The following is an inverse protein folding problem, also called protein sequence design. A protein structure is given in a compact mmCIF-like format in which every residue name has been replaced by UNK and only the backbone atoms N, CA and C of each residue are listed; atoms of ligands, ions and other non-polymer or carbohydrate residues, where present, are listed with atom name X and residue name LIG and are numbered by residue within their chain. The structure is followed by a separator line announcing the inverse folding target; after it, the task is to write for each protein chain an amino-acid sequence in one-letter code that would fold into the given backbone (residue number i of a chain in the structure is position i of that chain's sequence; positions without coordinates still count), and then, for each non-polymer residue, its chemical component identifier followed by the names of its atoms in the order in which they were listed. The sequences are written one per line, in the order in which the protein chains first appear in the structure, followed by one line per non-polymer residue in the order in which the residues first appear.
data_IF_795121252504
#
_entry.id   IF_795121252504
#
_cell.length_a   1.000
_cell.length_b   1.000
_cell.length_c   1.000
_cell.angle_alpha   90.00
_cell.angle_beta   90.00
_cell.angle_gamma   90.00
#
_symmetry.space_group_name_H-M   'P 1'
#
loop_
_entity.id
_entity.type
_entity.pdbx_description
1 polymer ?
#
# COMPACT_ATOMS: atom_id res chain seq x y z
N UNK A 1 26.79 22.09 18.25
CA UNK A 1 27.01 20.86 18.37
C UNK A 1 26.41 20.21 17.40
N UNK A 2 27.54 19.42 16.84
CA UNK A 2 26.94 18.53 15.35
C UNK A 2 26.71 17.56 15.69
N UNK A 3 25.35 16.97 15.44
CA UNK A 3 25.36 15.23 15.14
C UNK A 3 25.88 15.01 14.12
N UNK A 4 26.60 14.01 14.55
CA UNK A 4 27.89 13.22 12.93
C UNK A 4 26.85 12.44 12.81
N UNK A 5 27.35 12.51 11.17
CA UNK A 5 26.67 11.88 10.40
C UNK A 5 26.46 9.98 10.49
N UNK A 6 27.02 9.53 11.56
CA UNK A 6 27.40 8.48 11.77
C UNK A 6 25.95 7.59 13.02
N UNK A 7 25.40 8.77 13.39
CA UNK A 7 24.01 8.45 14.34
C UNK A 7 22.61 7.64 13.08
N UNK A 8 22.96 8.42 11.90
CA UNK A 8 21.77 8.38 10.88
C UNK A 8 22.60 6.90 10.12
N UNK A 9 23.36 5.88 10.55
CA UNK A 9 23.72 4.86 9.71
C UNK A 9 23.22 3.59 11.00
N UNK A 10 22.53 3.80 12.26
CA UNK A 10 22.36 2.67 13.10
C UNK A 10 21.12 2.28 12.94
N UNK A 11 20.16 2.84 11.97
CA UNK A 11 18.91 2.00 11.78
C UNK A 11 18.72 0.79 10.82
N UNK A 12 19.88 0.40 10.67
CA UNK A 12 20.61 -1.37 10.06
C UNK A 12 20.75 -2.22 10.84
N UNK A 13 20.77 -1.76 12.26
CA UNK A 13 21.33 -2.62 13.03
C UNK A 13 20.13 -3.92 13.35
N UNK A 14 20.51 -5.19 13.14
CA UNK A 14 19.75 -6.39 12.96
C UNK A 14 18.06 -6.24 12.28
N UNK A 15 17.81 -7.49 11.06
CA UNK A 15 16.06 -6.91 10.68
C UNK A 15 15.73 -7.76 11.41
N UNK A 16 14.52 -7.12 12.29
CA UNK A 16 13.60 -8.03 12.92
C UNK A 16 12.70 -8.85 12.45
N UNK A 17 12.35 -9.99 13.51
CA UNK A 17 11.99 -11.49 13.01
C UNK A 17 10.66 -11.02 11.77
N UNK A 18 9.88 -9.54 11.84
CA UNK A 18 8.85 -9.86 10.97
C UNK A 18 9.64 -9.40 9.56
N UNK A 19 10.54 -8.62 9.68
CA UNK A 19 11.60 -8.19 8.62
C UNK A 19 11.70 -9.48 7.98
N UNK A 20 12.45 -10.82 8.52
CA UNK A 20 13.09 -11.61 8.14
C UNK A 20 11.67 -12.36 7.31
N UNK A 21 10.78 -12.82 8.06
CA UNK A 21 9.53 -13.27 7.23
C UNK A 21 8.67 -12.58 5.81
N UNK A 22 9.20 -10.97 6.33
CA UNK A 22 8.48 -10.27 4.82
C UNK A 22 9.22 -10.97 3.64
N UNK A 23 10.67 -10.94 3.97
CA UNK A 23 11.74 -11.29 3.24
C UNK A 23 11.32 -12.65 2.35
N UNK A 24 11.04 -13.52 3.11
CA UNK A 24 10.47 -14.83 3.12
C UNK A 24 9.01 -15.18 2.25
N UNK A 25 8.46 -14.03 2.15
CA UNK A 25 7.29 -14.41 1.20
C UNK A 25 7.54 -13.66 -0.38
N UNK A 26 7.64 -15.01 -1.08
CA UNK A 26 8.03 -14.66 -2.89
C UNK A 26 6.77 -13.54 -3.46
N UNK A 27 5.65 -14.04 -2.95
CA UNK A 27 4.59 -13.82 -3.82
C UNK A 27 4.11 -11.99 -3.53
N UNK A 28 3.97 -11.00 -4.27
CA UNK A 28 3.95 -9.74 -4.35
C UNK A 28 2.40 -9.65 -3.09
N UNK A 29 1.13 -10.56 -3.83
CA UNK A 29 -0.21 -10.45 -2.53
C UNK A 29 0.53 -10.42 -1.18
N UNK A 30 1.28 -11.43 -1.26
CA UNK A 30 1.39 -12.38 0.28
C UNK A 30 1.89 -11.00 1.19
N UNK A 31 2.91 -10.28 0.43
CA UNK A 31 4.01 -8.64 0.88
C UNK A 31 2.44 -7.87 1.40
N UNK A 32 1.70 -7.90 0.20
CA UNK A 32 0.78 -6.68 0.18
C UNK A 32 -0.48 -6.84 1.58
N UNK A 33 -0.51 -8.23 1.85
CA UNK A 33 -1.27 -8.47 2.87
C UNK A 33 -0.34 -8.35 3.98
N UNK A 34 0.49 -8.90 4.60
CA UNK A 34 1.55 -8.82 5.83
C UNK A 34 1.37 -7.54 5.84
N UNK A 35 1.64 -6.28 5.10
CA UNK A 35 1.75 -4.82 5.29
C UNK A 35 0.83 -4.19 5.89
N UNK A 36 -0.67 -4.77 4.77
CA UNK A 36 -1.60 -4.07 5.53
C UNK A 36 -2.25 -4.65 6.78
N UNK A 37 -1.87 -5.92 7.14
CA UNK A 37 -2.04 -6.83 8.67
C UNK A 37 -1.19 -5.66 9.25
N UNK A 38 0.29 -5.59 9.38
CA UNK A 38 1.01 -4.78 10.18
C UNK A 38 1.18 -3.33 10.73
N UNK A 39 0.74 -2.91 9.15
CA UNK A 39 0.42 -1.21 9.23
C UNK A 39 -0.55 -0.94 8.98
N UNK A 40 -1.48 -0.36 9.84
CA UNK A 40 -2.82 0.15 9.75
C UNK A 40 -3.11 1.05 8.78
N UNK A 41 -1.72 2.25 8.87
CA UNK A 41 -1.84 3.16 7.71
C UNK A 41 -1.49 2.77 6.23
N UNK A 42 -0.97 1.85 5.89
CA UNK A 42 -1.11 1.03 4.93
C UNK A 42 -2.37 1.05 4.13
N UNK A 43 -3.94 0.82 4.69
CA UNK A 43 -4.68 0.20 4.92
C UNK A 43 -5.49 1.57 4.16
N UNK A 44 -5.20 2.61 4.68
CA UNK A 44 -5.70 4.37 4.36
C UNK A 44 -5.10 4.79 2.80
N UNK A 45 -3.78 4.76 2.63
CA UNK A 45 -2.93 5.34 2.12
C UNK A 45 -2.25 4.71 1.12
N UNK A 46 -2.18 5.02 -0.30
CA UNK A 46 -1.14 4.00 -1.13
C UNK A 46 0.41 4.49 -1.36
N UNK A 47 0.68 5.62 -0.87
CA UNK A 47 1.67 6.62 -0.95
C UNK A 47 2.03 5.78 0.53
N UNK A 48 2.17 5.21 1.74
CA UNK A 48 2.42 5.06 2.81
C UNK A 48 2.24 3.35 2.33
N UNK A 49 1.84 2.41 1.62
CA UNK A 49 1.67 1.37 1.17
C UNK A 49 3.37 1.12 0.58
N UNK A 50 3.07 2.00 -0.78
CA UNK A 50 4.42 2.03 -1.56
C UNK A 50 5.47 2.23 -0.98
N UNK A 51 5.80 3.29 -0.27
CA UNK A 51 6.69 3.32 0.64
C UNK A 51 7.17 2.04 1.73
N UNK A 52 6.22 1.68 1.96
CA UNK A 52 6.88 0.38 3.31
C UNK A 52 6.85 -0.58 2.08
N UNK A 53 6.28 -1.14 1.21
CA UNK A 53 6.43 -1.74 0.56
C UNK A 53 8.02 -1.79 -0.34
N UNK A 54 8.31 -0.96 -1.14
CA UNK A 54 9.45 -0.86 -1.63
C UNK A 54 10.58 -0.88 -0.29
N UNK A 55 10.36 -0.51 0.49
CA UNK A 55 11.70 -0.16 1.78
C UNK A 55 11.93 -1.25 2.47
N UNK A 56 10.50 -2.22 2.91
CA UNK A 56 10.69 -3.04 3.71
C UNK A 56 10.41 -4.38 2.74
N UNK A 57 9.86 -4.33 1.85
CA UNK A 57 9.39 -5.93 1.03
C UNK A 57 10.70 -5.99 -0.08
N UNK A 58 10.95 -4.79 -0.72
CA UNK A 58 12.50 -4.86 -1.77
C UNK A 58 13.66 -4.33 -1.19
N UNK A 59 13.50 -4.09 -0.36
CA UNK A 59 14.84 -3.21 0.23
C UNK A 59 15.56 -1.87 -0.35
N UNK A 60 14.17 -1.21 -0.68
CA UNK A 60 14.78 0.12 -1.97
C UNK A 60 15.05 0.89 -1.10
N UNK A 61 16.80 1.61 -1.69
CA UNK A 61 17.08 2.67 -0.59
C UNK A 61 16.82 3.94 -0.73
N UNK A 62 15.74 4.17 -1.97
CA UNK A 62 14.65 5.54 -1.84
C UNK A 62 15.54 6.26 -3.29
N UNK A 63 16.18 5.44 -4.02
CA UNK A 63 16.74 6.43 -5.38
C UNK A 63 16.19 5.37 -6.64
N UNK A 64 15.47 5.91 -7.30
CA UNK A 64 15.26 6.24 -8.71
C UNK A 64 16.30 6.15 -9.58
N UNK A 65 16.96 5.11 -9.75
CA UNK A 65 18.12 5.49 -10.69
C UNK A 65 17.88 4.10 -11.22
N UNK A 66 18.08 4.68 -13.10
CA UNK A 66 17.97 3.10 -13.74
C UNK A 66 19.17 2.38 -13.40
N UNK A 67 19.41 1.02 -13.61
CA UNK A 67 18.50 0.19 -13.38
C UNK A 67 17.31 -0.49 -12.69
N UNK A 68 17.42 0.44 -11.23
CA UNK A 68 16.52 -0.12 -10.08
C UNK A 68 15.50 0.18 -10.18
N UNK A 69 14.68 0.88 -11.52
CA UNK A 69 13.31 1.43 -11.53
C UNK A 69 12.38 0.00 -11.97
N UNK A 70 12.91 -0.62 -13.28
CA UNK A 70 12.94 -2.16 -13.96
C UNK A 70 12.59 -2.77 -13.00
N UNK A 71 13.06 -3.32 -12.21
CA UNK A 71 13.29 -4.57 -11.22
C UNK A 71 12.24 -4.52 -9.98
N UNK A 72 11.81 -3.51 -9.79
CA UNK A 72 10.78 -2.89 -8.31
C UNK A 72 9.41 -3.12 -8.51
N UNK A 73 8.23 -3.96 -8.02
CA UNK A 73 7.12 -3.79 -8.70
C UNK A 73 6.50 -2.95 -8.35
N UNK A 74 6.34 -3.02 -9.55
CA UNK A 74 4.89 -1.58 -10.30
C UNK A 74 3.87 -1.16 -9.05
N UNK A 75 3.89 0.31 -8.93
CA UNK A 75 2.85 1.37 -8.16
C UNK A 75 1.32 0.82 -8.12
N UNK A 76 1.40 0.34 -9.67
CA UNK A 76 -0.18 -0.42 -10.04
C UNK A 76 -0.03 -1.87 -9.54
N UNK A 77 0.09 -2.30 -9.21
CA UNK A 77 0.29 -3.79 -9.08
C UNK A 77 0.46 -4.07 -7.66
N UNK A 78 0.90 -3.24 -7.04
CA UNK A 78 0.97 -2.73 -5.58
C UNK A 78 -0.67 -2.55 -4.93
N UNK A 79 -1.01 -1.56 -5.72
CA UNK A 79 -2.26 -0.53 -5.49
C UNK A 79 -3.63 -1.51 -5.89
N UNK A 80 -3.80 -2.34 -6.80
CA UNK A 80 -4.04 -3.00 -7.58
C UNK A 80 -4.87 -4.70 -6.50
N UNK A 81 -3.61 -4.78 -6.05
CA UNK A 81 -3.77 -6.04 -5.44
C UNK A 81 -4.35 -5.41 -3.79
N UNK A 82 -4.19 -4.33 -3.22
CA UNK A 82 -4.71 -3.73 -2.04
C UNK A 82 -6.07 -3.53 -2.27
N UNK A 83 -6.61 -2.75 -3.68
CA UNK A 83 -8.25 -2.64 -3.93
C UNK A 83 -8.78 -4.41 -4.05
N UNK A 84 -8.33 -5.31 -4.80
CA UNK A 84 -8.56 -6.23 -5.12
C UNK A 84 -8.53 -7.37 -3.62
N UNK A 85 -7.67 -7.05 -2.03
CA UNK A 85 -7.90 -7.45 -1.20
C UNK A 85 -9.38 -6.62 -0.40
N UNK A 86 -9.55 -5.38 -0.19
CA UNK A 86 -10.56 -4.31 -0.05
C UNK A 86 -11.45 -4.73 -0.16
N UNK A 87 -12.19 -4.55 -1.68
CA UNK A 87 -12.95 -4.54 -2.38
C UNK A 87 -13.77 -5.74 -2.57
N UNK A 88 -13.34 -6.75 -2.98
CA UNK A 88 -13.29 -8.10 -3.41
C UNK A 88 -13.51 -8.73 -1.84
N UNK A 89 -12.63 -9.02 -1.00
CA UNK A 89 -12.19 -9.82 -0.23
C UNK A 89 -12.89 -9.74 1.01
N UNK A 90 -13.18 -8.23 1.02
CA UNK A 90 -13.65 -7.57 2.35
C UNK A 90 -12.36 -7.77 3.47
N UNK A 91 -11.08 -7.68 3.06
CA UNK A 91 -9.88 -7.77 3.96
C UNK A 91 -9.28 -6.42 4.04
N UNK A 92 -8.81 -5.85 5.51
CA UNK A 92 -8.30 -5.01 6.14
C UNK A 92 -9.35 -3.77 5.11
N UNK A 93 -9.67 -3.92 5.50
CA UNK A 93 -10.99 -1.93 5.32
C UNK A 93 -10.16 -0.97 5.94
N UNK A 94 -10.55 -0.14 5.01
CA UNK A 94 -9.86 1.14 5.84
C UNK A 94 -10.25 1.39 7.16
N UNK A 95 -9.83 2.37 8.28
CA UNK A 95 -10.07 2.39 9.21
C UNK A 95 -10.04 4.16 9.69
N UNK A 96 -10.13 4.81 8.45
CA UNK A 96 -10.12 6.27 8.88
C UNK A 96 -11.43 6.68 8.69
N UNK A 97 -11.77 6.95 9.31
CA UNK A 97 -13.57 7.37 9.12
C UNK A 97 -13.54 8.64 7.81
N UNK A 98 -12.79 9.80 7.83
CA UNK A 98 -13.14 10.64 6.48
C UNK A 98 -12.76 9.38 5.05
N UNK A 99 -11.61 8.71 5.01
CA UNK A 99 -11.40 7.13 3.96
C UNK A 99 -12.71 7.17 3.31
N UNK A 100 -13.32 6.12 5.01
CA UNK A 100 -14.82 5.48 4.38
C UNK A 100 -15.57 6.54 4.00
N UNK A 101 -16.59 7.56 4.22
CA UNK A 101 -16.83 8.34 4.12
C UNK A 101 -16.42 8.84 2.89
N UNK A 102 -15.40 9.25 2.05
CA UNK A 102 -15.34 9.92 0.90
C UNK A 102 -15.59 8.74 0.05
N UNK A 103 -15.38 7.12 -0.07
CA UNK A 103 -15.58 5.87 -0.32
C UNK A 103 -17.32 5.91 -0.44
N UNK A 104 -17.98 6.18 0.95
CA UNK A 104 -19.27 5.95 0.45
C UNK A 104 -20.00 7.02 -0.40
N UNK A 105 -19.15 8.10 -0.35
CA UNK A 105 -20.15 9.49 -1.49
C UNK A 105 -19.91 9.07 -2.39
N UNK A 106 -18.76 8.36 -3.05
CA UNK A 106 -18.32 8.25 -4.71
C UNK A 106 -18.95 6.66 -4.82
N UNK A 107 -19.76 6.28 -3.83
CA UNK A 107 -20.39 4.88 -4.25
C UNK A 107 -21.69 4.93 -4.40
N UNK A 108 -22.34 5.97 -3.85
CA UNK A 108 -23.70 6.48 -3.96
C UNK A 108 -23.41 7.43 -5.32
N UNK A 109 -22.77 8.37 -5.84
CA UNK A 109 -22.92 8.91 -6.86
C UNK A 109 -22.62 8.24 -8.28
N UNK A 110 -22.21 6.75 -8.13
CA UNK A 110 -22.25 6.19 -8.91
C UNK A 110 -23.55 5.12 -9.40
N UNK A 111 -24.25 4.71 -7.73
CA UNK A 111 -25.53 4.46 -8.15
C UNK A 111 -26.49 5.26 -8.72
N UNK A 112 -26.29 6.54 -8.46
CA UNK A 112 -27.45 7.65 -8.78
C UNK A 112 -27.22 7.93 -9.95
N UNK A 113 -25.72 7.76 -10.43
CA UNK A 113 -25.54 8.28 -11.99
C UNK A 113 -26.24 7.00 -13.04
N UNK A 114 -26.20 5.19 -12.36
CA UNK A 114 -26.81 4.37 -13.11
C UNK A 114 -27.99 4.53 -12.95
N UNK A 115 -28.56 4.69 -12.06
CA UNK A 115 -30.23 4.65 -12.49
C UNK A 115 -30.80 6.24 -13.16
N UNK A 116 -30.30 7.09 -13.39
CA UNK A 116 -30.24 8.10 -14.48
C UNK A 116 -29.85 7.59 -15.84
N UNK A 117 -28.89 6.99 -15.94
CA UNK A 117 -28.45 6.25 -17.22
C UNK A 117 -29.50 5.30 -17.79
N UNK A 118 -30.12 4.46 -16.92
CA UNK A 118 -30.60 3.55 -17.03
C UNK A 118 -32.46 4.05 -17.60
N UNK A 119 -33.12 5.50 -16.76
CA UNK A 119 -34.04 6.07 -16.81
C UNK A 119 -34.22 6.95 -18.96
N UNK A 120 -32.82 7.31 -19.17
CA UNK A 120 -32.74 7.81 -20.29
C UNK A 120 -32.37 6.96 -21.42
N UNK A 121 -32.55 5.46 -21.22
CA UNK A 121 -32.38 4.95 -22.02
C UNK A 121 -33.76 3.97 -22.42
N UNK A 122 -34.73 4.18 -21.74
CA UNK A 122 -36.16 3.94 -21.77
C UNK A 122 -37.36 5.08 -22.22
#
# INVERSE_FOLDING_TARGET
MRRTKQQKLLYYTRPSFYHRVLLQLEDVEEKVCWLLAKYEKTRNSDMFLLMKFWNEAEQWNGMFIEPYIYRITSAETITRIRRYLQNTLHLWMPTDEEVIEARSIKELAIKDWAIAKARMEK
#
